data_IF_308676527915
#
_entry.id   IF_308676527915
#
_cell.length_a   1.000
_cell.length_b   1.000
_cell.length_c   1.000
_cell.angle_alpha   90.00
_cell.angle_beta   90.00
_cell.angle_gamma   90.00
#
_symmetry.space_group_name_H-M   'P 1'
#
loop_
_entity.id
_entity.type
_entity.pdbx_description
1 polymer ?
#
# COMPACT_ATOMS: atom_id res chain seq x y z
N UNK A 1 -12.18 16.49 11.85
CA UNK A 1 -12.27 14.89 12.03
C UNK A 1 -11.36 15.04 11.66
N UNK A 2 -10.28 14.50 12.31
CA UNK A 2 -8.99 14.21 11.26
C UNK A 2 -8.74 12.57 12.25
N UNK A 3 -9.56 11.63 12.15
CA UNK A 3 -9.19 9.98 12.58
C UNK A 3 -8.53 9.16 11.27
N UNK A 4 -7.35 9.15 11.33
CA UNK A 4 -6.46 8.10 10.55
C UNK A 4 -7.33 7.35 9.88
N UNK A 5 -6.76 6.96 8.36
CA UNK A 5 -7.44 6.18 7.78
C UNK A 5 -7.42 4.70 8.36
N UNK A 6 -6.09 4.21 8.41
CA UNK A 6 -5.76 3.05 8.96
C UNK A 6 -6.58 2.96 10.70
N UNK A 7 -7.03 1.68 10.30
CA UNK A 7 -7.78 1.17 11.59
C UNK A 7 -6.84 1.03 12.66
N UNK A 8 -6.89 1.00 13.76
CA UNK A 8 -5.65 0.43 14.64
C UNK A 8 -5.66 -1.18 14.74
N UNK A 9 -6.12 -2.10 14.31
CA UNK A 9 -5.95 -3.33 14.38
C UNK A 9 -5.25 -4.04 12.93
N UNK A 10 -4.38 -2.41 11.73
CA UNK A 10 -4.17 -2.42 10.97
C UNK A 10 -2.93 -3.24 10.76
N UNK A 11 -3.22 -3.99 9.58
CA UNK A 11 -2.22 -5.15 9.31
C UNK A 11 -0.99 -4.87 7.51
N UNK A 12 0.10 -5.03 7.72
CA UNK A 12 0.78 -5.46 6.09
C UNK A 12 1.70 -6.37 5.81
N UNK A 13 1.62 -6.18 4.54
CA UNK A 13 2.24 -7.83 4.22
C UNK A 13 2.48 -7.31 2.64
N UNK A 14 4.05 -7.97 2.41
CA UNK A 14 4.87 -7.84 0.97
C UNK A 14 5.68 -8.66 0.96
N UNK A 15 5.59 -8.73 -0.58
CA UNK A 15 7.05 -9.51 -0.68
C UNK A 15 8.24 -9.24 -0.19
N UNK A 16 8.77 -8.24 0.39
CA UNK A 16 9.84 -7.65 1.09
C UNK A 16 9.89 -8.53 2.97
N UNK A 17 9.28 -10.10 2.91
CA UNK A 17 9.25 -10.57 4.45
C UNK A 17 8.67 -9.85 5.19
N UNK A 18 7.69 -8.93 5.40
CA UNK A 18 7.10 -8.46 6.13
C UNK A 18 5.51 -9.36 6.15
N UNK A 19 5.08 -9.95 6.91
CA UNK A 19 3.65 -10.75 7.01
C UNK A 19 3.06 -10.28 8.16
N UNK A 20 2.13 -9.59 7.85
CA UNK A 20 1.13 -9.04 8.68
C UNK A 20 1.64 -8.32 9.89
N UNK A 21 2.42 -7.48 9.38
CA UNK A 21 3.12 -6.16 10.32
C UNK A 21 2.41 -5.62 11.44
N UNK A 22 2.61 -4.81 12.20
CA UNK A 22 1.57 -3.88 12.63
C UNK A 22 1.38 -2.67 12.06
N UNK A 23 0.75 -1.88 12.12
CA UNK A 23 0.48 -0.21 12.14
C UNK A 23 1.78 0.71 12.28
N UNK A 24 2.91 0.32 13.51
CA UNK A 24 3.55 1.26 13.75
C UNK A 24 5.07 0.50 12.94
N UNK A 25 4.57 -0.71 12.74
CA UNK A 25 5.82 -1.51 12.01
C UNK A 25 5.96 -0.75 10.81
N UNK A 26 4.98 -1.32 9.95
CA UNK A 26 4.31 -0.66 8.83
C UNK A 26 4.99 1.30 8.28
N UNK A 27 4.48 2.12 9.25
CA UNK A 27 4.55 3.48 9.15
C UNK A 27 5.88 3.64 9.23
N UNK A 28 6.82 2.84 9.72
CA UNK A 28 8.63 3.05 9.75
C UNK A 28 9.53 2.49 8.59
N UNK A 29 8.95 1.36 8.37
CA UNK A 29 9.52 0.50 7.36
C UNK A 29 9.16 0.39 5.81
N UNK A 30 7.98 1.09 5.46
CA UNK A 30 6.78 1.02 4.59
C UNK A 30 6.44 2.42 3.91
N UNK A 31 6.62 3.33 4.86
CA UNK A 31 5.78 4.20 4.57
C UNK A 31 6.58 5.66 5.05
N UNK A 32 7.24 5.82 5.74
CA UNK A 32 8.47 7.02 6.14
C UNK A 32 9.32 6.86 5.16
N UNK A 33 10.42 5.56 5.14
CA UNK A 33 11.24 4.95 4.34
C UNK A 33 11.27 5.49 3.00
N UNK A 34 10.20 5.59 2.31
CA UNK A 34 9.74 5.80 1.20
C UNK A 34 9.62 7.10 0.85
N UNK A 35 9.08 8.12 1.78
CA UNK A 35 9.02 9.36 1.57
C UNK A 35 9.71 10.42 0.68
N UNK A 36 11.06 9.79 0.34
CA UNK A 36 12.36 10.57 -0.45
C UNK A 36 12.51 9.74 -1.58
N UNK A 37 12.18 8.55 -1.53
CA UNK A 37 12.57 7.58 -3.08
C UNK A 37 11.46 7.34 -3.66
N UNK A 38 9.50 8.09 -3.62
CA UNK A 38 9.04 8.15 -4.51
C UNK A 38 8.67 9.62 -4.74
N UNK A 39 8.74 10.01 -6.04
CA UNK A 39 7.82 10.81 -6.51
C UNK A 39 6.22 11.02 -6.93
N UNK A 40 5.14 10.05 -7.31
CA UNK A 40 4.07 10.01 -7.58
C UNK A 40 4.07 8.52 -8.02
N UNK A 41 2.71 8.47 -7.60
CA UNK A 41 1.45 7.17 -7.81
C UNK A 41 0.80 7.71 -9.26
N UNK A 42 0.69 7.08 -10.37
CA UNK A 42 -0.61 6.68 -11.04
C UNK A 42 -1.04 5.69 -11.25
N UNK A 43 -2.16 5.92 -10.37
CA UNK A 43 -3.80 4.98 -10.21
C UNK A 43 -4.01 4.19 -11.94
N UNK A 44 -3.70 2.85 -12.48
CA UNK A 44 -4.17 2.28 -13.47
C UNK A 44 -5.33 1.87 -13.56
N UNK A 45 -5.50 1.19 -12.83
CA UNK A 45 -6.86 0.75 -12.59
C UNK A 45 -7.56 0.45 -10.94
N UNK A 46 -8.47 0.67 -10.31
CA UNK A 46 -9.12 0.34 -9.00
C UNK A 46 -10.57 -0.51 -9.30
N UNK A 47 -10.35 -1.46 -8.53
CA UNK A 47 -11.55 -2.79 -8.66
C UNK A 47 -12.10 -2.70 -7.41
N UNK A 48 -12.84 -2.85 -6.92
CA UNK A 48 -13.85 -2.84 -5.29
C UNK A 48 -14.86 -3.60 -5.52
N UNK A 49 -15.06 -4.45 -4.45
CA UNK A 49 -16.32 -5.03 -3.77
C UNK A 49 -16.37 -5.24 -2.66
N UNK A 50 -17.52 -4.80 -2.17
CA UNK A 50 -17.83 -4.89 -1.00
C UNK A 50 -16.82 -4.08 -0.24
N UNK A 51 -16.35 -5.08 1.09
CA UNK A 51 -15.10 -3.86 1.90
C UNK A 51 -13.78 -4.34 1.46
N UNK A 52 -13.69 -4.54 0.49
CA UNK A 52 -12.18 -5.38 -0.54
C UNK A 52 -12.39 -4.10 -1.90
N UNK A 53 -10.65 -3.90 -2.12
CA UNK A 53 -10.38 -3.46 -3.33
C UNK A 53 -8.87 -3.74 -3.87
N UNK A 54 -8.53 -3.78 -5.12
CA UNK A 54 -7.61 -4.17 -5.89
C UNK A 54 -7.23 -2.77 -6.20
N UNK A 55 -5.80 -2.04 -6.19
CA UNK A 55 -5.48 -0.90 -7.01
C UNK A 55 -4.13 -1.57 -7.66
N UNK A 56 -4.07 -1.03 -8.83
CA UNK A 56 -2.53 -1.29 -9.86
C UNK A 56 -2.38 0.09 -9.88
N UNK A 57 -1.33 0.20 -9.60
CA UNK A 57 -0.37 1.72 -10.39
C UNK A 57 1.00 1.67 -10.64
N UNK A 58 1.04 2.59 -11.50
CA UNK A 58 2.65 2.75 -11.72
C UNK A 58 3.12 3.95 -10.91
N UNK A 59 4.49 3.23 -9.89
CA UNK A 59 4.90 4.46 -9.48
C UNK A 59 6.49 4.96 -9.78
N UNK A 60 6.38 6.42 -9.86
CA UNK A 60 7.62 6.69 -10.00
C UNK A 60 8.71 6.98 -9.26
N UNK A 61 9.79 7.21 -9.34
CA UNK A 61 10.41 7.17 -8.19
C UNK A 61 11.72 8.60 -8.65
N UNK A 62 11.94 9.11 -7.45
CA UNK A 62 13.01 10.78 -7.87
C UNK A 62 14.13 10.46 -8.04
N UNK A 63 14.39 8.86 -8.50
CA UNK A 63 16.13 8.72 -9.00
C UNK A 63 15.59 8.27 -10.51
N UNK A 64 14.56 8.60 -11.23
CA UNK A 64 13.93 8.70 -12.73
C UNK A 64 13.31 7.46 -12.81
N UNK A 65 13.46 6.01 -11.97
CA UNK A 65 13.18 4.74 -12.62
C UNK A 65 11.58 4.60 -11.94
N UNK A 66 10.91 3.99 -12.34
CA UNK A 66 9.50 3.25 -12.00
C UNK A 66 9.30 2.09 -12.15
N UNK A 67 8.33 1.36 -11.34
CA UNK A 67 7.93 0.31 -10.58
C UNK A 67 6.39 0.20 -10.92
N UNK A 68 5.85 -0.90 -10.98
CA UNK A 68 4.26 -1.43 -11.05
C UNK A 68 3.92 -2.06 -9.71
N UNK A 69 2.76 -2.11 -9.14
CA UNK A 69 2.41 -3.00 -8.15
C UNK A 69 0.81 -2.98 -8.18
N UNK A 70 0.62 -3.98 -7.74
CA UNK A 70 -0.95 -4.13 -7.50
C UNK A 70 -1.08 -4.23 -5.84
N UNK A 71 -1.94 -3.69 -5.18
CA UNK A 71 -2.11 -3.84 -4.01
C UNK A 71 -3.90 -4.05 -3.55
N UNK A 72 -3.86 -4.89 -2.80
CA UNK A 72 -5.01 -5.54 -2.46
C UNK A 72 -5.75 -4.69 -0.69
N UNK A 73 -6.44 -4.09 -1.02
CA UNK A 73 -7.07 -3.31 0.16
C UNK A 73 -8.64 -4.01 1.36
N UNK A 74 -8.31 -4.11 2.60
CA UNK A 74 -9.56 -5.06 3.53
C UNK A 74 -9.81 -3.59 4.29
N UNK A 75 -11.45 -3.64 3.79
CA UNK A 75 -12.16 -2.21 4.47
C UNK A 75 -12.94 -2.85 5.92
N UNK A 76 -12.83 -1.83 7.01
CA UNK A 76 -14.23 -2.16 8.00
C UNK A 76 -14.66 -0.88 8.94
N UNK A 77 -15.85 -0.67 8.48
CA UNK A 77 -16.37 0.43 9.22
C UNK A 77 -15.81 1.60 8.81
N UNK A 78 -15.92 1.83 7.44
CA UNK A 78 -14.71 2.80 6.80
C UNK A 78 -12.99 3.19 7.05
N UNK A 79 -12.91 2.36 7.73
CA UNK A 79 -10.92 2.28 7.92
C UNK A 79 -10.38 1.35 7.00
N UNK A 80 -9.41 1.31 6.71
CA UNK A 80 -8.65 0.49 6.15
C UNK A 80 -7.95 -0.38 7.26
N UNK A 81 -7.93 -1.86 6.67
CA UNK A 81 -7.69 -3.29 7.95
C UNK A 81 -6.92 -3.37 7.89
N UNK A 82 -6.44 -4.11 6.40
CA UNK A 82 -5.16 -4.67 5.82
C UNK A 82 -5.01 -3.78 4.48
N UNK A 83 -3.58 -3.75 4.20
CA UNK A 83 -2.73 -3.84 2.99
C UNK A 83 -1.59 -5.03 2.77
N UNK A 84 -2.32 -5.91 1.69
CA UNK A 84 -1.33 -6.72 1.31
C UNK A 84 -1.03 -6.20 -0.43
N UNK A 85 0.46 -6.21 -0.98
CA UNK A 85 1.15 -5.86 -1.98
C UNK A 85 1.64 -6.99 -2.73
N UNK A 86 1.30 -6.81 -4.19
CA UNK A 86 1.90 -7.99 -5.12
C UNK A 86 2.75 -7.52 -6.17
N UNK A 87 3.91 -7.86 -6.13
CA UNK A 87 5.17 -6.95 -6.84
C UNK A 87 4.37 -7.13 -8.32
N UNK A 88 4.42 -6.52 -9.10
CA UNK A 88 4.65 -6.33 -10.25
C UNK A 88 6.06 -7.08 -11.17
N UNK A 89 6.28 -8.40 -11.81
CA UNK A 89 7.13 -8.90 -12.08
C UNK A 89 8.51 -7.84 -13.00
N UNK A 90 9.57 -8.05 -12.89
CA UNK A 90 10.02 -7.36 -13.74
C UNK A 90 9.72 -8.00 -14.83
N UNK A 91 9.35 -6.62 -16.50
CA UNK A 91 9.40 -6.77 -17.54
C UNK A 91 10.59 -6.29 -17.98
#
# INVERSE_FOLDING_TARGET
>A
MSGGVLADSFTFTSPNDDDHISKSVFKERCFLSQLEFIKQFELETISAHGDEAFVKYLCRTTKGTSFRNVEYFRFAKGKITAIEVYFGGNL
#
